data_IF_524180114086
#
_entry.id   IF_524180114086
#
_cell.length_a   1.000
_cell.length_b   1.000
_cell.length_c   1.000
_cell.angle_alpha   90.00
_cell.angle_beta   90.00
_cell.angle_gamma   90.00
#
_symmetry.space_group_name_H-M   'P 1'
#
loop_
_entity.id
_entity.type
_entity.pdbx_description
1 polymer ?
#
# COMPACT_ATOMS: atom_id res chain seq x y z
N UNK A 1 26.63 -30.51 6.69
CA UNK A 1 25.94 -29.28 7.69
C UNK A 1 24.36 -30.71 7.58
N UNK A 2 24.17 -30.58 9.29
CA UNK A 2 22.69 -31.40 9.69
C UNK A 2 21.72 -30.38 8.31
N UNK A 3 20.98 -30.56 7.18
CA UNK A 3 19.86 -29.91 7.38
C UNK A 3 18.96 -31.01 6.49
N UNK A 4 17.71 -30.47 7.00
CA UNK A 4 16.04 -31.05 6.43
C UNK A 4 16.50 -31.81 5.18
N UNK A 5 15.33 -33.03 5.11
CA UNK A 5 15.65 -33.83 4.11
C UNK A 5 14.51 -33.56 3.03
N UNK A 6 14.96 -34.08 1.84
CA UNK A 6 14.07 -33.71 0.58
C UNK A 6 12.40 -33.65 1.23
N UNK A 7 12.07 -34.81 1.85
CA UNK A 7 10.57 -35.07 2.17
C UNK A 7 9.98 -34.03 3.25
N UNK A 8 11.43 -33.79 4.29
CA UNK A 8 10.55 -32.68 5.08
C UNK A 8 10.64 -31.34 4.70
N UNK A 9 11.04 -30.65 3.45
CA UNK A 9 10.96 -29.88 2.13
C UNK A 9 10.14 -30.06 1.83
N UNK A 10 9.42 -31.23 1.27
CA UNK A 10 8.03 -31.08 0.62
C UNK A 10 6.98 -31.03 1.00
N UNK A 11 6.79 -31.79 2.24
CA UNK A 11 5.61 -31.52 3.34
C UNK A 11 5.94 -30.39 3.98
N UNK A 12 6.68 -29.02 4.11
CA UNK A 12 6.39 -28.22 4.64
C UNK A 12 5.89 -27.07 3.27
N UNK A 13 6.61 -27.54 1.93
CA UNK A 13 5.90 -26.84 1.04
C UNK A 13 4.05 -26.88 0.73
N UNK A 14 3.52 -28.36 1.55
CA UNK A 14 2.30 -28.76 1.08
C UNK A 14 1.07 -27.52 1.91
N UNK A 15 1.63 -27.27 3.44
CA UNK A 15 1.08 -26.22 3.68
C UNK A 15 0.99 -24.87 3.31
N UNK A 16 -0.14 -24.53 2.87
CA UNK A 16 -0.45 -22.77 2.29
C UNK A 16 -0.96 -22.08 3.73
N UNK A 17 -0.20 -20.71 3.53
CA UNK A 17 -0.40 -20.08 4.17
C UNK A 17 -1.53 -19.73 5.20
N UNK A 18 -2.89 -20.02 4.37
CA UNK A 18 -4.07 -20.14 4.95
C UNK A 18 -4.39 -21.00 6.01
N UNK A 19 -4.07 -21.91 5.63
CA UNK A 19 -4.89 -23.46 6.35
C UNK A 19 -3.09 -23.17 7.75
N UNK A 20 -2.32 -23.12 7.34
CA UNK A 20 -1.05 -23.08 8.76
C UNK A 20 -1.54 -21.62 9.48
N UNK A 21 -2.04 -20.14 9.47
CA UNK A 21 -2.66 -19.49 10.43
C UNK A 21 -3.89 -19.59 10.87
N UNK A 22 -4.91 -20.40 9.91
CA UNK A 22 -5.82 -21.45 11.32
C UNK A 22 -6.20 -22.52 12.04
N UNK A 23 -4.94 -22.98 11.74
CA UNK A 23 -4.62 -23.91 12.45
C UNK A 23 -3.70 -23.19 13.55
N UNK A 24 -2.59 -22.30 13.63
CA UNK A 24 -1.41 -22.42 14.35
C UNK A 24 -2.05 -20.79 15.01
N UNK A 25 -2.01 -19.90 14.60
CA UNK A 25 -2.16 -17.99 15.07
C UNK A 25 -3.39 -17.73 14.52
N UNK A 26 -4.80 -18.45 14.92
CA UNK A 26 -5.85 -18.17 13.88
C UNK A 26 -6.77 -16.64 14.91
N UNK A 27 -5.61 -16.32 15.83
CA UNK A 27 -5.69 -14.75 16.39
C UNK A 27 -5.17 -13.76 15.06
N UNK A 28 -4.09 -14.37 14.49
CA UNK A 28 -3.43 -12.94 13.54
C UNK A 28 -4.47 -13.10 12.49
N UNK A 29 -5.48 -14.24 12.24
CA UNK A 29 -6.20 -13.81 10.74
C UNK A 29 -7.42 -13.07 10.82
N UNK A 30 -7.54 -12.16 10.15
CA UNK A 30 -8.87 -11.19 9.36
C UNK A 30 -9.10 -11.28 8.62
N UNK A 31 -10.77 -11.50 8.54
CA UNK A 31 -11.55 -11.17 7.14
C UNK A 31 -11.34 -9.77 6.63
N UNK A 32 -10.93 -9.81 5.45
CA UNK A 32 -11.38 -8.42 4.22
C UNK A 32 -11.99 -8.34 3.29
N UNK A 33 -12.41 -9.60 3.00
CA UNK A 33 -13.31 -9.37 1.81
C UNK A 33 -13.98 -11.42 1.76
N UNK A 34 -15.11 -11.38 0.68
CA UNK A 34 -15.80 -12.79 0.70
C UNK A 34 -14.58 -13.98 0.94
N UNK A 35 -13.52 -14.21 -0.14
CA UNK A 35 -12.55 -14.85 -0.30
C UNK A 35 -10.78 -14.58 0.01
N UNK A 36 -10.91 -13.14 0.68
CA UNK A 36 -9.88 -12.82 1.41
C UNK A 36 -9.60 -12.66 2.83
N UNK A 37 -8.44 -12.64 3.20
CA UNK A 37 -7.92 -12.51 4.60
C UNK A 37 -6.86 -11.34 4.38
N UNK A 38 -6.51 -10.86 5.86
CA UNK A 38 -4.96 -10.09 6.05
C UNK A 38 -5.06 -10.76 7.61
N UNK A 39 -3.12 -10.02 7.79
CA UNK A 39 -3.26 -9.99 9.06
C UNK A 39 -3.02 -9.84 9.66
N UNK A 40 -3.82 -9.27 11.01
CA UNK A 40 -4.18 -7.97 12.09
C UNK A 40 -2.62 -7.70 12.34
N UNK A 41 -1.54 -8.26 12.57
CA UNK A 41 -0.22 -7.33 13.02
C UNK A 41 0.07 -6.91 11.52
N UNK A 42 0.03 -7.65 10.29
CA UNK A 42 0.29 -6.62 9.12
C UNK A 42 -0.94 -6.40 8.44
N UNK A 43 -1.89 -5.33 8.04
CA UNK A 43 -2.90 -4.99 7.20
C UNK A 43 -2.89 -5.22 5.87
N UNK A 44 -1.68 -4.58 5.74
CA UNK A 44 -1.29 -4.41 4.03
C UNK A 44 -0.92 -5.99 3.69
N UNK A 45 -0.79 -6.59 4.19
CA UNK A 45 -0.76 -8.68 4.24
C UNK A 45 -1.90 -9.20 3.80
N UNK A 46 -2.24 -9.37 2.73
CA UNK A 46 -3.21 -10.16 1.98
C UNK A 46 -2.87 -11.47 1.40
N UNK A 47 -4.13 -12.29 2.00
CA UNK A 47 -4.22 -13.79 1.69
C UNK A 47 -5.37 -14.03 0.89
N UNK A 48 -5.14 -14.81 -0.36
CA UNK A 48 -6.33 -14.73 -1.69
C UNK A 48 -5.59 -15.68 -2.21
N UNK A 49 -6.42 -17.27 -2.97
CA UNK A 49 -6.56 -17.80 -3.97
C UNK A 49 -4.77 -18.53 -3.83
N UNK A 50 -4.76 -19.09 -2.56
CA UNK A 50 -3.71 -19.65 -2.26
C UNK A 50 -2.35 -19.38 -2.20
N UNK A 51 -2.32 -17.89 -2.85
CA UNK A 51 -1.12 -16.54 -2.86
C UNK A 51 -1.59 -16.04 -1.20
N UNK A 52 -0.55 -15.27 -1.05
CA UNK A 52 -0.23 -13.80 0.25
C UNK A 52 0.74 -12.85 -0.92
N UNK A 53 0.58 -11.76 -0.21
CA UNK A 53 1.17 -10.36 -0.81
C UNK A 53 1.48 -9.51 0.07
N UNK A 54 2.19 -8.98 0.01
CA UNK A 54 2.57 -8.13 1.84
C UNK A 54 3.04 -6.95 0.94
N UNK A 55 1.67 -6.18 0.35
CA UNK A 55 1.84 -4.63 -0.90
C UNK A 55 2.90 -4.04 -0.09
N UNK A 56 2.81 -3.15 1.05
CA UNK A 56 3.75 -2.19 1.10
C UNK A 56 5.48 -2.74 1.43
N UNK A 57 5.48 -3.95 1.11
CA UNK A 57 6.78 -4.22 1.44
C UNK A 57 7.31 -5.01 -0.30
N UNK A 58 6.42 -5.10 -0.88
CA UNK A 58 6.76 -6.03 -2.44
C UNK A 58 7.11 -7.16 -2.59
N UNK A 59 6.78 -7.66 -1.31
CA UNK A 59 7.40 -9.33 -1.21
C UNK A 59 5.49 -10.19 -1.38
N UNK A 60 5.79 -11.30 -1.94
CA UNK A 60 4.73 -12.69 -1.63
C UNK A 60 5.50 -13.74 -1.80
N UNK A 61 4.17 -15.17 -1.62
CA UNK A 61 4.69 -16.40 -1.39
C UNK A 61 3.06 -17.03 -2.20
N UNK A 62 3.31 -18.40 -1.74
CA UNK A 62 2.52 -19.27 -2.15
C UNK A 62 2.38 -19.94 -0.72
N UNK A 63 3.91 -20.58 -0.59
CA UNK A 63 3.63 -21.14 0.75
C UNK A 63 3.54 -20.64 1.96
N UNK A 64 3.22 -21.31 3.49
CA UNK A 64 3.62 -20.75 4.85
C UNK A 64 4.83 -21.09 4.92
N UNK A 65 6.12 -22.03 4.64
CA UNK A 65 7.46 -21.49 4.15
C UNK A 65 8.19 -20.38 4.06
N UNK A 66 7.58 -19.87 2.31
CA UNK A 66 7.82 -18.52 2.59
C UNK A 66 7.61 -17.47 3.21
N UNK A 67 6.04 -17.76 4.02
CA UNK A 67 6.33 -16.73 4.88
C UNK A 67 6.86 -16.88 6.19
N UNK A 68 7.18 -17.89 6.85
CA UNK A 68 7.94 -18.19 8.33
C UNK A 68 9.32 -17.27 7.50
N UNK A 69 10.27 -17.74 6.17
CA UNK A 69 10.97 -17.07 6.05
C UNK A 69 11.31 -15.52 6.13
N UNK A 70 10.41 -14.84 4.78
CA UNK A 70 10.07 -13.83 4.59
C UNK A 70 9.40 -12.65 5.21
N UNK A 71 8.78 -13.17 6.59
CA UNK A 71 7.55 -12.38 7.16
C UNK A 71 7.99 -12.62 8.33
N UNK A 72 8.65 -14.01 9.00
CA UNK A 72 8.69 -14.14 10.27
C UNK A 72 10.32 -14.06 10.60
N UNK A 73 11.04 -13.68 9.22
CA UNK A 73 12.30 -13.88 9.20
C UNK A 73 13.44 -15.19 9.89
N UNK A 74 12.21 -16.19 9.94
CA UNK A 74 13.02 -17.35 10.00
C UNK A 74 14.23 -18.27 9.31
N UNK A 75 15.40 -19.24 9.90
CA UNK A 75 16.08 -19.41 9.12
C UNK A 75 15.10 -20.39 8.28
N UNK A 76 16.12 -21.47 7.14
CA UNK A 76 14.81 -22.10 6.13
C UNK A 76 14.87 -23.32 6.82
N UNK A 77 15.73 -23.73 7.54
CA UNK A 77 15.76 -25.28 8.24
C UNK A 77 14.98 -25.17 9.75
N UNK A 78 14.88 -23.80 10.24
CA UNK A 78 14.08 -23.58 11.29
C UNK A 78 12.53 -23.94 10.90
N UNK A 79 12.22 -22.81 9.94
CA UNK A 79 10.87 -22.79 8.77
C UNK A 79 10.24 -24.22 8.55
N UNK A 80 11.44 -25.26 7.83
CA UNK A 80 10.83 -26.20 7.71
C UNK A 80 10.67 -27.33 9.03
N UNK A 81 11.41 -27.16 9.81
CA UNK A 81 11.36 -28.06 11.03
C UNK A 81 9.72 -27.54 11.94
N UNK A 82 9.64 -26.33 12.04
CA UNK A 82 8.04 -25.54 12.40
C UNK A 82 7.33 -26.12 11.58
N UNK A 83 7.05 -26.34 10.49
CA UNK A 83 5.65 -26.94 9.85
C UNK A 83 6.01 -27.81 9.62
N UNK A 84 7.03 -28.95 9.99
CA UNK A 84 7.17 -30.69 10.07
C UNK A 84 6.45 -31.10 11.77
N UNK A 85 6.03 -29.80 12.42
CA UNK A 85 5.26 -30.23 13.63
C UNK A 85 6.98 -31.08 14.61
N UNK A 86 7.77 -30.40 14.33
CA UNK A 86 9.23 -30.85 15.51
C UNK A 86 9.50 -29.25 16.32
N UNK A 87 9.00 -28.54 16.04
CA UNK A 87 9.46 -27.27 16.94
C UNK A 87 7.84 -26.47 17.00
N UNK A 88 7.98 -26.03 18.02
CA UNK A 88 6.51 -25.17 18.08
C UNK A 88 6.85 -23.86 17.43
N UNK A 89 6.11 -23.08 16.93
CA UNK A 89 6.34 -21.98 15.97
C UNK A 89 6.96 -20.86 17.55
N UNK A 90 7.59 -19.87 16.43
CA UNK A 90 8.17 -19.36 17.95
C UNK A 90 7.61 -18.27 17.92
N UNK A 91 7.36 -17.64 19.61
CA UNK A 91 6.42 -16.46 19.93
C UNK A 91 6.79 -15.75 18.70
N UNK A 92 5.21 -15.05 18.62
CA UNK A 92 5.56 -13.70 17.61
C UNK A 92 6.39 -12.61 18.22
N UNK A 93 7.90 -12.54 17.82
CA UNK A 93 8.57 -11.32 17.89
C UNK A 93 7.55 -10.28 16.89
N UNK A 94 7.21 -9.26 17.58
CA UNK A 94 7.03 -8.24 16.93
C UNK A 94 7.88 -7.74 16.90
N UNK A 95 8.90 -7.69 16.06
CA UNK A 95 9.92 -6.89 15.45
C UNK A 95 9.84 -5.89 14.05
N UNK A 96 9.14 -6.20 13.63
CA UNK A 96 8.43 -5.43 12.19
C UNK A 96 7.55 -4.00 12.50
N UNK A 97 8.62 -2.71 13.57
CA UNK A 97 8.08 -1.84 13.29
C UNK A 97 8.10 -1.43 11.61
N UNK A 98 7.22 -0.97 11.20
CA UNK A 98 6.48 0.06 9.91
C UNK A 98 8.30 0.38 9.75
N UNK A 99 8.58 0.27 8.77
CA UNK A 99 9.68 1.28 8.10
C UNK A 99 8.91 2.47 7.81
N UNK A 100 8.97 3.34 9.15
CA UNK A 100 8.24 4.98 9.10
C UNK A 100 9.57 5.28 7.71
N UNK A 101 8.63 4.55 6.49
CA UNK A 101 9.25 5.88 5.28
C UNK A 101 9.03 6.90 5.54
N UNK A 102 9.87 8.21 5.49
CA UNK A 102 10.07 9.89 6.08
C UNK A 102 8.54 10.28 5.08
N UNK A 103 7.74 10.61 5.58
CA UNK A 103 6.08 10.97 4.79
C UNK A 103 6.90 12.14 4.12
N UNK A 104 7.19 11.84 3.10
CA UNK A 104 7.56 13.06 1.72
C UNK A 104 6.66 14.07 1.99
N UNK A 105 7.21 15.74 2.38
CA UNK A 105 6.34 16.82 2.77
C UNK A 105 5.53 16.78 1.35
N UNK A 106 4.56 17.31 1.65
CA UNK A 106 3.03 17.54 0.97
C UNK A 106 3.85 19.08 -0.02
N UNK A 107 3.64 18.52 -1.08
CA UNK A 107 4.24 20.18 -2.28
C UNK A 107 3.48 19.98 -3.43
N UNK A 108 2.92 21.46 -3.58
CA UNK A 108 2.05 21.92 -4.43
C UNK A 108 2.87 21.47 -6.21
N UNK A 109 2.35 21.24 -7.09
CA UNK A 109 2.57 21.95 -8.57
C UNK A 109 3.20 22.74 -8.50
N UNK A 110 4.19 23.52 -9.72
CA UNK A 110 4.70 24.55 -9.70
C UNK A 110 3.71 25.23 -10.59
N UNK A 111 3.75 26.17 -10.16
CA UNK A 111 2.08 27.01 -11.23
C UNK A 111 3.05 27.74 -12.74
N UNK A 112 2.29 27.58 -13.55
CA UNK A 112 2.29 28.29 -14.61
C UNK A 112 2.64 29.86 -14.68
N UNK A 113 3.26 30.23 -15.63
CA UNK A 113 2.54 32.15 -15.36
C UNK A 113 1.45 32.63 -16.32
N UNK A 114 0.93 31.58 -16.89
CA UNK A 114 -0.63 31.91 -17.07
C UNK A 114 -1.05 30.38 -17.17
N UNK A 115 -2.71 30.84 -16.63
CA UNK A 115 -3.67 29.96 -16.84
C UNK A 115 -4.62 29.65 -17.61
N UNK A 116 -4.25 30.14 -19.50
CA UNK A 116 -4.89 29.93 -20.18
C UNK A 116 -5.96 28.48 -20.47
N UNK A 117 -4.62 27.73 -20.63
CA UNK A 117 -5.46 26.30 -20.62
C UNK A 117 -6.76 25.44 -19.77
N UNK A 118 -6.38 26.45 -18.65
CA UNK A 118 -7.47 25.68 -17.18
C UNK A 118 -8.59 26.64 -17.70
N UNK A 119 -8.32 28.33 -17.56
CA UNK A 119 -9.34 29.10 -17.80
C UNK A 119 -10.48 28.57 -19.13
N UNK A 120 -9.91 28.00 -20.12
CA UNK A 120 -10.70 28.18 -21.36
C UNK A 120 -11.09 26.50 -21.19
N UNK A 121 -10.91 25.52 -20.32
CA UNK A 121 -11.35 24.32 -19.92
C UNK A 121 -12.74 24.30 -19.10
N UNK A 122 -12.12 25.12 -18.09
CA UNK A 122 -13.25 25.51 -17.13
C UNK A 122 -14.75 26.23 -17.52
N UNK A 123 -14.32 27.09 -18.24
CA UNK A 123 -15.57 27.82 -19.11
C UNK A 123 -15.78 27.02 -20.08
N UNK A 124 -15.42 25.92 -20.60
CA UNK A 124 -16.07 25.00 -22.14
C UNK A 124 -17.09 24.46 -20.93
N UNK A 125 -16.76 23.74 -19.54
CA UNK A 125 -17.40 23.58 -18.41
C UNK A 125 -19.01 24.15 -17.95
N UNK A 126 -18.57 25.44 -18.60
CA UNK A 126 -19.91 26.23 -17.78
C UNK A 126 -19.66 26.85 -16.39
N UNK A 127 -18.72 26.78 -16.10
CA UNK A 127 -17.80 27.70 -15.13
C UNK A 127 -17.70 29.12 -14.76
N UNK A 128 -18.47 30.04 -14.06
CA UNK A 128 -18.68 31.45 -14.36
C UNK A 128 -16.88 32.20 -14.63
N UNK A 129 -17.03 32.87 -15.88
CA UNK A 129 -15.29 33.36 -15.70
C UNK A 129 -14.58 34.50 -14.68
N UNK A 130 -15.67 35.38 -13.51
CA UNK A 130 -15.55 35.75 -13.05
C UNK A 130 -15.43 34.99 -11.36
N UNK A 131 -15.86 34.43 -11.39
CA UNK A 131 -15.73 32.82 -9.93
C UNK A 131 -14.51 32.11 -10.60
N UNK A 132 -14.06 32.06 -11.52
CA UNK A 132 -12.62 31.52 -11.73
C UNK A 132 -11.39 32.61 -11.57
N UNK A 133 -11.81 33.98 -11.88
CA UNK A 133 -11.08 35.25 -11.15
C UNK A 133 -10.62 35.08 -10.16
N UNK A 134 -12.03 34.85 -9.19
CA UNK A 134 -12.08 34.92 -7.47
C UNK A 134 -10.98 33.91 -6.80
N UNK A 135 -11.33 33.00 -7.78
CA UNK A 135 -10.33 31.32 -7.08
C UNK A 135 -9.15 30.98 -7.74
N UNK A 136 -8.82 31.99 -8.80
CA UNK A 136 -6.92 32.08 -9.12
C UNK A 136 -6.32 33.05 -7.71
N UNK A 137 -7.15 34.52 -7.93
CA UNK A 137 -6.95 35.53 -6.70
C UNK A 137 -6.90 34.76 -5.16
N UNK A 138 -7.65 33.72 -4.86
CA UNK A 138 -7.44 32.91 -3.75
C UNK A 138 -6.50 32.29 -3.41
N UNK A 139 -5.66 31.78 -4.90
CA UNK A 139 -5.17 30.70 -4.94
C UNK A 139 -5.30 29.57 -4.47
N UNK A 140 -6.76 29.12 -4.18
CA UNK A 140 -7.28 27.96 -4.63
C UNK A 140 -7.50 26.89 -6.02
N UNK A 141 -6.84 28.09 -7.10
CA UNK A 141 -7.04 27.44 -8.81
C UNK A 141 -6.06 27.72 -9.34
N UNK A 142 -5.00 26.75 -9.60
CA UNK A 142 -4.19 28.01 -10.80
C UNK A 142 -3.63 26.50 -11.88
N UNK A 143 -3.07 27.17 -12.74
CA UNK A 143 -2.37 26.05 -14.12
C UNK A 143 -1.44 25.43 -13.49
N UNK A 144 -0.68 23.80 -13.31
CA UNK A 144 0.47 23.28 -13.16
C UNK A 144 1.56 23.95 -14.30
N UNK A 145 2.60 24.28 -14.27
CA UNK A 145 3.42 24.41 -15.22
C UNK A 145 4.06 23.14 -16.11
N UNK A 146 3.96 22.06 -15.34
CA UNK A 146 4.39 20.87 -16.23
C UNK A 146 3.58 20.29 -17.38
N UNK A 147 2.40 20.23 -16.81
CA UNK A 147 1.51 19.46 -17.77
C UNK A 147 -0.13 20.32 -18.27
N UNK A 148 -0.16 21.55 -17.65
CA UNK A 148 -1.41 22.39 -17.87
C UNK A 148 -2.42 22.03 -16.94
N UNK A 149 -2.54 20.62 -15.85
CA UNK A 149 -3.55 20.79 -15.12
C UNK A 149 -4.28 21.78 -14.50
N UNK A 150 -5.26 21.98 -14.04
CA UNK A 150 -5.69 22.36 -13.27
C UNK A 150 -5.82 22.14 -11.69
N UNK A 151 -5.39 22.46 -11.08
CA UNK A 151 -4.74 22.36 -9.83
C UNK A 151 -5.56 22.96 -8.92
N UNK A 152 -6.48 22.29 -8.20
CA UNK A 152 -7.59 22.95 -6.73
C UNK A 152 -7.01 22.20 -5.35
N UNK A 153 -6.50 23.67 -5.02
CA UNK A 153 -5.50 23.59 -3.38
C UNK A 153 -6.50 23.49 -2.51
N UNK A 154 -6.74 22.61 -1.44
CA UNK A 154 -7.32 22.40 -0.03
C UNK A 154 -6.46 22.90 0.70
N UNK A 155 -6.58 24.07 1.65
CA UNK A 155 -6.38 24.86 2.85
C UNK A 155 -7.18 24.85 3.72
N UNK A 156 -6.21 24.56 4.73
CA UNK A 156 -6.74 24.20 6.63
C UNK A 156 -7.23 25.78 6.74
N UNK A 157 -7.85 25.68 7.99
CA UNK A 157 -8.34 27.09 8.43
C UNK A 157 -7.40 28.19 8.42
N UNK A 158 -5.98 27.80 8.69
CA UNK A 158 -5.18 28.80 9.03
C UNK A 158 -4.56 29.35 7.42
N UNK A 159 -5.04 28.32 6.80
CA UNK A 159 -4.69 29.11 4.77
C UNK A 159 -3.96 28.38 4.50
N UNK A 160 -2.97 27.22 4.84
CA UNK A 160 -1.92 26.66 4.62
C UNK A 160 -2.11 25.13 3.23
N UNK A 161 -1.88 25.69 2.36
CA UNK A 161 -2.10 24.13 1.41
C UNK A 161 -1.83 23.04 2.03
N UNK A 162 -2.70 21.64 2.39
CA UNK A 162 -2.77 20.47 2.90
C UNK A 162 -3.00 19.04 2.06
N UNK A 163 -4.02 19.79 0.59
CA UNK A 163 -4.26 18.71 -0.43
C UNK A 163 -4.19 19.87 -1.75
N UNK A 164 -3.93 18.80 -2.45
CA UNK A 164 -3.99 19.23 -4.01
C UNK A 164 -4.62 18.20 -4.86
N UNK A 165 -5.55 18.80 -5.56
CA UNK A 165 -6.19 17.85 -6.79
C UNK A 165 -5.82 17.61 -8.27
N UNK A 166 -5.57 17.06 -8.86
CA UNK A 166 -5.36 17.94 -10.30
C UNK A 166 -6.51 16.96 -11.20
N UNK A 167 -7.03 17.93 -12.71
CA UNK A 167 -7.44 17.44 -13.58
C UNK A 167 -6.95 17.90 -15.03
N UNK A 168 -6.52 16.69 -15.78
CA UNK A 168 -6.07 17.06 -17.01
C UNK A 168 -7.27 17.89 -17.90
N UNK A 169 -6.62 19.11 -18.36
CA UNK A 169 -7.41 20.27 -19.43
C UNK A 169 -7.57 19.69 -20.97
N UNK A 170 -6.53 18.74 -20.89
CA UNK A 170 -6.60 18.25 -22.30
C UNK A 170 -7.17 16.78 -22.81
N UNK A 171 -8.11 16.41 -23.15
CA UNK A 171 -8.68 15.04 -23.53
C UNK A 171 -7.58 14.43 -24.40
N UNK A 172 -6.39 13.26 -24.26
CA UNK A 172 -5.64 12.59 -25.36
C UNK A 172 -6.75 12.13 -26.39
#
# INVERSE_FOLDING_TARGET
>A
MAGVTKEQIAKAKEWDLLSYLQTYEPQELKKSGPREYCTRTHDSLKISNGKWCWNSRGIGGRTALDYLIKVRGMDFVGAVETLCGYSAPPPVKQTFTKPTKPQKPFKLPEASRCASAVVGYLQDRGIDPELLGVCMEAGILYESRRYQNCVFVGRDMQGNARAASLRGTRDG
#
